data_IF_154890931542
#
_entry.id   IF_154890931542
#
_cell.length_a   1.000
_cell.length_b   1.000
_cell.length_c   1.000
_cell.angle_alpha   90.00
_cell.angle_beta   90.00
_cell.angle_gamma   90.00
#
_symmetry.space_group_name_H-M   'P 1'
#
loop_
_entity.id
_entity.type
_entity.pdbx_description
1 polymer ?
#
# COMPACT_ATOMS: atom_id res chain seq x y z
N UNK A 1 29.63 26.33 -7.10
CA UNK A 1 29.09 26.43 -7.94
C UNK A 1 28.20 25.03 -7.52
N UNK A 2 26.88 25.01 -7.41
CA UNK A 2 26.36 24.06 -7.36
C UNK A 2 26.27 23.22 -8.18
N UNK A 3 26.61 21.92 -8.84
CA UNK A 3 26.27 20.80 -10.22
C UNK A 3 24.97 20.01 -10.11
N UNK A 4 24.10 19.84 -10.91
CA UNK A 4 22.96 19.39 -10.92
C UNK A 4 23.22 17.54 -10.17
N UNK A 5 24.63 16.91 -10.51
CA UNK A 5 25.37 15.88 -9.53
C UNK A 5 24.93 15.91 -8.48
N UNK A 6 24.95 16.58 -7.50
CA UNK A 6 25.40 17.42 -6.20
C UNK A 6 23.62 17.54 -5.22
N UNK A 7 22.48 16.78 -6.23
CA UNK A 7 21.12 16.99 -6.24
C UNK A 7 21.47 15.29 -5.99
N UNK A 8 20.22 15.16 -4.50
CA UNK A 8 20.63 13.37 -3.92
C UNK A 8 19.00 12.95 -4.81
N UNK A 9 20.07 11.83 -5.63
CA UNK A 9 18.91 11.08 -6.57
C UNK A 9 17.49 10.71 -5.98
N UNK A 10 16.60 10.85 -6.46
CA UNK A 10 14.79 10.36 -6.46
C UNK A 10 15.04 8.44 -5.68
N UNK A 11 14.67 8.12 -4.21
CA UNK A 11 15.15 7.05 -4.09
C UNK A 11 13.91 6.45 -4.91
N UNK A 12 14.08 4.93 -4.08
CA UNK A 12 12.99 3.95 -4.89
C UNK A 12 11.39 4.27 -4.24
N UNK A 13 11.12 4.85 -3.35
CA UNK A 13 10.15 4.93 -2.57
C UNK A 13 9.98 6.78 -3.34
N UNK A 14 10.72 7.40 -3.65
CA UNK A 14 10.41 9.09 -4.01
C UNK A 14 9.43 8.54 -5.36
N UNK A 15 9.76 7.75 -6.51
CA UNK A 15 9.72 7.34 -7.41
C UNK A 15 8.14 7.23 -7.52
N UNK A 16 8.03 5.96 -6.28
CA UNK A 16 6.83 5.49 -6.58
C UNK A 16 5.52 6.11 -5.65
N UNK A 17 6.31 7.17 -5.35
CA UNK A 17 4.92 8.56 -4.84
C UNK A 17 4.95 9.28 -5.87
N UNK A 18 5.68 9.49 -7.16
CA UNK A 18 5.29 10.29 -8.08
C UNK A 18 4.75 9.28 -8.97
N UNK A 19 4.54 8.16 -9.38
CA UNK A 19 3.33 7.19 -9.81
C UNK A 19 2.48 7.40 -9.34
N UNK A 20 2.57 6.93 -7.93
CA UNK A 20 0.88 6.93 -7.45
C UNK A 20 0.15 8.80 -7.60
N UNK A 21 1.08 9.22 -7.56
CA UNK A 21 0.12 10.79 -7.56
C UNK A 21 -0.56 10.95 -9.30
N UNK A 22 0.27 10.09 -10.07
CA UNK A 22 -0.83 10.27 -11.85
C UNK A 22 -1.40 9.36 -11.69
N UNK A 23 -2.03 8.30 -10.57
CA UNK A 23 -2.94 7.81 -10.75
C UNK A 23 -4.54 8.87 -10.50
N UNK A 24 -5.81 7.68 -10.78
CA UNK A 24 -6.80 8.77 -10.66
C UNK A 24 -7.67 8.54 -9.58
N UNK A 25 -6.59 8.02 -8.73
CA UNK A 25 -7.65 7.74 -7.05
C UNK A 25 -6.09 7.29 -6.28
N UNK A 26 -4.86 8.22 -6.09
CA UNK A 26 -3.60 8.17 -5.44
C UNK A 26 -3.81 7.46 -3.99
N UNK A 27 -5.11 7.98 -3.14
CA UNK A 27 -5.42 7.34 -1.96
C UNK A 27 -5.79 6.42 -2.10
N UNK A 28 -6.50 5.65 -2.96
CA UNK A 28 -6.65 4.46 -3.20
C UNK A 28 -5.81 3.76 -3.29
N UNK A 29 -4.80 4.21 -4.43
CA UNK A 29 -3.64 3.37 -4.54
C UNK A 29 -2.99 3.02 -3.53
N UNK A 30 -2.67 3.56 -2.59
CA UNK A 30 -2.10 3.33 -1.46
C UNK A 30 -2.49 2.87 -0.48
N UNK A 31 -3.67 3.30 -0.14
CA UNK A 31 -4.45 2.43 0.96
C UNK A 31 -4.40 0.96 0.31
N UNK A 32 -4.65 0.34 -0.98
CA UNK A 32 -4.68 -0.78 -1.67
C UNK A 32 -3.56 -1.60 -1.35
N UNK A 33 -2.12 -0.70 -1.67
CA UNK A 33 -1.22 -0.95 -1.28
C UNK A 33 -0.83 -1.88 -0.25
N UNK A 34 -0.85 -0.88 0.54
CA UNK A 34 -0.45 -0.95 2.59
C UNK A 34 -1.77 -2.38 2.56
N UNK A 35 -3.09 -2.16 2.87
CA UNK A 35 -3.79 -3.85 3.07
C UNK A 35 -2.78 -5.01 2.61
N UNK A 36 -2.76 -4.85 1.13
CA UNK A 36 -2.26 -6.19 0.87
C UNK A 36 -0.79 -6.51 1.30
N UNK A 37 0.12 -5.18 1.31
CA UNK A 37 1.29 -5.62 2.41
C UNK A 37 1.37 -5.92 3.62
N UNK A 38 0.44 -5.80 4.56
CA UNK A 38 -0.21 -6.01 6.10
C UNK A 38 -0.87 -7.65 5.49
N UNK A 39 -1.53 -7.72 4.83
CA UNK A 39 -2.29 -9.04 4.41
C UNK A 39 -1.24 -9.91 4.17
N UNK A 40 -0.20 -9.83 3.39
CA UNK A 40 0.90 -10.91 3.04
C UNK A 40 1.53 -11.28 4.14
N UNK A 41 2.47 -10.12 5.30
CA UNK A 41 3.28 -10.14 6.19
C UNK A 41 2.45 -10.62 7.71
N UNK A 42 1.07 -10.98 7.67
CA UNK A 42 -0.08 -11.81 8.71
C UNK A 42 -0.16 -12.77 8.04
N UNK A 43 0.08 -13.36 6.97
CA UNK A 43 0.18 -14.77 6.30
C UNK A 43 -1.55 -14.36 6.14
N UNK A 44 -2.24 -14.00 5.89
CA UNK A 44 -3.63 -13.50 5.76
C UNK A 44 -4.30 -13.93 6.70
N UNK A 45 -4.28 -13.50 7.87
CA UNK A 45 -5.04 -13.77 9.64
C UNK A 45 -5.50 -12.42 9.70
N UNK A 46 -6.38 -12.90 8.68
CA UNK A 46 -7.57 -11.29 8.81
C UNK A 46 -7.63 -10.55 10.25
N UNK A 47 -8.10 -10.56 11.04
CA UNK A 47 -7.99 -10.09 12.49
C UNK A 47 -6.82 -9.94 12.60
N UNK A 48 -5.22 -10.50 12.66
CA UNK A 48 -4.41 -9.44 12.89
C UNK A 48 -3.72 -8.64 12.06
N UNK A 49 -4.14 -8.82 10.93
CA UNK A 49 -3.82 -7.36 9.64
C UNK A 49 -5.08 -6.72 10.31
N UNK A 50 -6.42 -6.43 10.52
CA UNK A 50 -6.98 -5.70 10.60
C UNK A 50 -6.42 -4.97 12.76
N UNK A 51 -5.79 -5.97 13.45
CA UNK A 51 -5.54 -5.30 14.60
C UNK A 51 -4.52 -4.48 14.45
N UNK A 52 -3.31 -4.52 13.58
CA UNK A 52 -1.83 -4.22 12.80
C UNK A 52 -2.44 -2.83 11.75
N UNK A 53 -3.65 -2.60 11.51
CA UNK A 53 -4.06 -1.48 10.58
C UNK A 53 -4.82 -1.01 11.39
N UNK A 54 -5.70 -0.82 12.63
CA UNK A 54 -5.75 -0.07 13.82
C UNK A 54 -7.53 -0.12 13.34
N UNK A 55 -8.11 -0.79 12.82
CA UNK A 55 -9.58 -1.44 12.23
C UNK A 55 -10.21 -2.43 12.89
N UNK A 56 -11.43 -2.37 12.47
CA UNK A 56 -12.12 -3.66 12.57
C UNK A 56 -11.99 -4.51 11.60
N UNK A 57 -12.02 -6.00 12.02
CA UNK A 57 -12.37 -7.00 11.05
C UNK A 57 -12.81 -6.60 9.73
N UNK A 58 -14.19 -6.45 10.24
CA UNK A 58 -15.50 -6.00 9.10
C UNK A 58 -15.03 -4.63 8.07
N UNK A 59 -14.22 -4.11 8.92
CA UNK A 59 -13.77 -2.42 7.56
C UNK A 59 -12.72 -3.56 6.83
N UNK A 60 -11.75 -4.10 7.56
CA UNK A 60 -10.63 -4.55 6.96
C UNK A 60 -11.45 -5.42 5.46
N UNK A 61 -12.59 -6.17 5.83
CA UNK A 61 -12.92 -7.51 4.25
C UNK A 61 -13.84 -6.11 3.92
N UNK A 62 -14.18 -5.31 3.97
CA UNK A 62 -15.04 -4.46 3.14
C UNK A 62 -14.08 -4.03 1.79
N UNK A 63 -12.82 -3.32 2.87
CA UNK A 63 -11.98 -2.76 1.70
C UNK A 63 -11.26 -3.59 1.13
N UNK A 64 -10.94 -5.26 1.66
CA UNK A 64 -10.32 -5.85 0.65
C UNK A 64 -11.11 -6.35 -0.67
N UNK A 65 -12.67 -6.43 -0.68
CA UNK A 65 -13.24 -6.40 -1.31
C UNK A 65 -13.58 -4.88 -2.42
N UNK A 66 -13.69 -4.45 -1.78
CA UNK A 66 -13.60 -2.78 -2.92
C UNK A 66 -12.19 -2.53 -3.47
N UNK A 67 -11.35 -2.79 -3.03
CA UNK A 67 -9.71 -2.89 -3.90
C UNK A 67 -10.02 -4.38 -4.73
N UNK A 68 -11.13 -5.46 -4.42
CA UNK A 68 -10.36 -6.42 -5.64
C UNK A 68 -8.85 -7.18 -5.22
N UNK A 69 -8.52 -7.24 -3.77
CA UNK A 69 -7.45 -7.98 -3.05
C UNK A 69 -7.93 -9.22 -2.28
N UNK A 70 -7.14 -10.34 -3.61
CA UNK A 70 -7.77 -11.62 -3.11
C UNK A 70 -6.24 -12.31 -2.93
N UNK A 71 -6.32 -13.42 -1.95
CA UNK A 71 -5.23 -14.17 -1.49
C UNK A 71 -4.94 -15.18 -2.96
N UNK A 72 -3.68 -15.02 -3.07
CA UNK A 72 -2.80 -16.03 -4.50
C UNK A 72 -3.50 -17.80 -3.97
N UNK A 73 -4.34 -17.97 -4.95
CA UNK A 73 -4.21 -19.47 -4.76
C UNK A 73 -2.76 -20.45 -5.28
N UNK A 74 -2.33 -20.69 -4.16
CA UNK A 74 -1.19 -21.63 -4.61
C UNK A 74 -1.65 -22.86 -5.41
#
# INVERSE_FOLDING_TARGET
>A
RLELSDLPQPSPQTLFIDHVLESDNPLGALERRLLTEVLERCDWRMQEAADRLGMSRVTLWRKTRDYGIERPTG
#
